data_IF_060171889411
#
_entry.id   IF_060171889411
#
_cell.length_a   1.000
_cell.length_b   1.000
_cell.length_c   1.000
_cell.angle_alpha   90.00
_cell.angle_beta   90.00
_cell.angle_gamma   90.00
#
_symmetry.space_group_name_H-M   'P 1'
#
loop_
_entity.id
_entity.type
_entity.pdbx_description
1 polymer ?
#
# COMPACT_ATOMS: atom_id res chain seq x y z
N UNK A 1 -15.95 -26.27 -10.66
CA UNK A 1 -14.30 -25.95 -9.62
C UNK A 1 -13.72 -25.20 -10.90
N UNK A 2 -14.03 -23.77 -10.70
CA UNK A 2 -12.94 -23.11 -11.52
C UNK A 2 -11.29 -22.80 -10.87
N UNK A 3 -10.47 -23.39 -11.52
CA UNK A 3 -8.60 -22.88 -11.34
C UNK A 3 -8.77 -21.83 -11.93
N UNK A 4 -9.00 -20.43 -12.04
CA UNK A 4 -8.62 -19.44 -12.62
C UNK A 4 -7.70 -18.67 -11.22
N UNK A 5 -6.78 -18.79 -11.67
CA UNK A 5 -5.82 -18.43 -10.71
C UNK A 5 -5.55 -16.57 -10.74
N UNK A 6 -6.13 -16.01 -10.64
CA UNK A 6 -6.06 -14.44 -10.50
C UNK A 6 -6.08 -14.26 -9.04
N UNK A 7 -4.56 -14.08 -8.76
CA UNK A 7 -3.78 -13.31 -7.67
C UNK A 7 -4.02 -11.79 -7.69
N UNK A 8 -4.79 -10.92 -7.24
CA UNK A 8 -5.63 -9.69 -6.97
C UNK A 8 -3.86 -8.92 -7.03
N UNK A 9 -3.01 -9.71 -6.21
CA UNK A 9 -2.13 -8.61 -5.66
C UNK A 9 -0.65 -8.75 -6.65
N UNK A 10 -1.19 -9.77 -8.14
CA UNK A 10 -0.76 -9.39 -9.42
C UNK A 10 -0.87 -8.48 -10.06
N UNK A 11 -2.16 -7.55 -9.37
CA UNK A 11 -3.21 -6.61 -10.69
C UNK A 11 -2.80 -5.60 -9.93
N UNK A 12 -2.96 -5.05 -8.59
CA UNK A 12 -2.27 -4.34 -7.82
C UNK A 12 -0.85 -4.01 -7.48
N UNK A 13 0.11 -4.46 -8.30
CA UNK A 13 1.52 -3.88 -8.24
C UNK A 13 2.22 -2.43 -7.49
N UNK A 14 1.54 -1.48 -7.32
CA UNK A 14 1.05 -0.50 -6.88
C UNK A 14 0.34 0.44 -6.26
N UNK A 15 0.91 0.08 -4.38
CA UNK A 15 0.73 0.47 -3.41
C UNK A 15 0.75 1.98 -3.32
N UNK A 16 0.46 2.73 -3.85
CA UNK A 16 0.60 4.53 -3.67
C UNK A 16 -1.09 4.60 -3.07
N UNK A 17 -1.67 5.19 -1.98
CA UNK A 17 -2.49 5.77 -1.96
C UNK A 17 -2.19 7.11 -1.55
N UNK A 18 -2.02 7.42 -2.72
CA UNK A 18 -2.03 9.73 -2.55
C UNK A 18 -3.37 9.66 -2.70
N UNK A 19 -3.98 10.10 -1.54
CA UNK A 19 -5.36 10.24 -1.07
C UNK A 19 -4.71 12.02 -0.39
N UNK A 20 -5.27 13.65 -1.48
CA UNK A 20 -4.96 14.34 -1.05
C UNK A 20 -5.85 15.51 0.17
N UNK A 21 -6.72 14.79 0.50
CA UNK A 21 -7.62 15.04 1.16
C UNK A 21 -7.66 14.42 2.83
N UNK A 22 -6.65 14.51 3.79
CA UNK A 22 -7.04 13.51 4.62
C UNK A 22 -7.70 14.88 5.89
N UNK A 23 -7.45 16.28 5.48
CA UNK A 23 -7.42 17.49 6.02
C UNK A 23 -9.23 17.45 6.78
N UNK A 24 -10.46 16.99 6.15
CA UNK A 24 -11.42 16.84 6.42
C UNK A 24 -12.31 15.99 7.63
N UNK A 25 -11.10 15.15 8.04
CA UNK A 25 -11.55 14.10 8.57
C UNK A 25 -11.24 14.31 10.61
N UNK A 26 -10.85 15.37 11.04
CA UNK A 26 -10.55 15.76 11.98
C UNK A 26 -9.63 14.79 12.82
N UNK A 27 -8.81 14.00 12.00
CA UNK A 27 -7.81 13.19 12.79
C UNK A 27 -6.47 13.95 12.35
N UNK A 28 -5.90 14.58 13.24
CA UNK A 28 -5.07 15.52 13.63
C UNK A 28 -3.07 14.60 13.26
N UNK A 29 -3.59 13.72 13.23
CA UNK A 29 -2.11 12.56 12.82
C UNK A 29 -2.47 11.84 11.89
N UNK A 30 -2.09 11.39 10.67
CA UNK A 30 -1.88 10.62 9.94
C UNK A 30 -0.73 10.47 9.28
N UNK A 31 0.25 9.19 9.38
CA UNK A 31 1.11 8.75 9.20
C UNK A 31 1.20 8.15 7.75
N UNK A 32 2.03 8.88 6.53
CA UNK A 32 2.17 7.51 5.35
C UNK A 32 2.84 6.44 5.27
N UNK A 33 2.40 5.05 5.04
CA UNK A 33 3.50 4.25 5.51
C UNK A 33 3.36 3.57 4.25
N UNK A 34 4.67 3.31 3.65
CA UNK A 34 5.05 2.27 2.44
C UNK A 34 6.06 1.01 2.83
N UNK A 35 5.73 0.07 1.86
CA UNK A 35 6.82 -0.49 2.19
C UNK A 35 8.40 -0.53 1.70
N UNK A 36 9.40 -1.53 2.21
CA UNK A 36 10.50 -1.87 1.56
C UNK A 36 10.54 -2.12 0.04
N UNK A 37 9.83 -1.60 -0.85
CA UNK A 37 10.05 -2.27 -2.33
C UNK A 37 11.70 -1.43 -2.65
N UNK A 38 12.61 -1.85 -3.37
CA UNK A 38 13.43 -1.14 -3.99
C UNK A 38 12.87 -0.23 -4.71
N UNK A 39 11.79 0.24 -5.52
CA UNK A 39 11.24 1.48 -6.35
C UNK A 39 10.80 2.89 -4.90
N UNK A 40 10.47 2.34 -4.09
CA UNK A 40 10.22 3.10 -3.01
C UNK A 40 11.03 3.79 -2.52
N UNK A 41 12.67 3.06 -2.47
CA UNK A 41 13.63 4.15 -1.13
C UNK A 41 14.69 4.58 -1.82
N UNK A 42 14.35 4.52 -3.74
CA UNK A 42 15.10 6.14 -4.35
C UNK A 42 14.61 6.84 -3.56
N UNK A 43 15.78 8.10 -3.69
CA UNK A 43 16.08 9.13 -2.96
C UNK A 43 14.80 10.33 -3.63
N UNK A 44 14.79 10.05 -5.10
CA UNK A 44 13.89 10.99 -5.18
C UNK A 44 12.60 10.67 -4.92
N UNK A 45 11.94 9.46 -4.38
CA UNK A 45 10.98 9.07 -3.77
C UNK A 45 10.51 9.40 -2.44
N UNK A 46 11.79 9.34 -1.39
CA UNK A 46 12.11 9.90 -0.24
C UNK A 46 12.15 11.62 0.24
N UNK A 47 12.61 12.18 -1.30
CA UNK A 47 12.42 13.67 -0.88
C UNK A 47 11.14 14.06 -1.39
N UNK A 48 10.06 13.06 -2.11
CA UNK A 48 8.82 13.76 -2.37
C UNK A 48 8.31 13.31 -1.08
N UNK A 49 8.10 12.36 -0.18
CA UNK A 49 8.07 11.92 0.96
C UNK A 49 8.12 12.57 2.06
N UNK A 50 9.28 13.36 2.09
CA UNK A 50 9.67 14.72 3.23
C UNK A 50 9.11 15.80 3.05
N UNK A 51 8.94 16.13 1.51
CA UNK A 51 8.36 17.50 0.89
C UNK A 51 7.01 17.46 1.74
N UNK A 52 5.92 16.08 1.53
CA UNK A 52 4.59 16.43 1.59
C UNK A 52 4.18 16.21 3.09
N UNK A 53 4.93 15.16 3.48
CA UNK A 53 4.25 14.80 4.87
C UNK A 53 5.49 14.96 5.65
N UNK A 54 6.86 15.15 5.73
CA UNK A 54 7.49 15.95 6.39
C UNK A 54 8.26 14.55 7.60
N UNK A 55 8.03 14.19 8.92
CA UNK A 55 8.69 13.87 9.36
C UNK A 55 7.36 12.39 9.90
N UNK A 56 6.26 12.87 8.62
CA UNK A 56 4.67 11.94 8.74
C UNK A 56 4.95 10.70 7.96
N UNK A 57 5.61 10.11 7.55
CA UNK A 57 5.84 9.10 7.15
C UNK A 57 6.83 8.21 7.56
N UNK A 58 6.74 6.94 6.79
CA UNK A 58 7.06 5.21 7.63
C UNK A 58 7.77 4.72 6.44
N UNK A 59 8.87 4.23 6.33
CA UNK A 59 9.60 3.29 5.35
C UNK A 59 10.48 2.51 5.88
N UNK A 60 11.16 2.08 5.06
CA UNK A 60 12.05 0.72 5.50
C UNK A 60 13.35 1.55 5.73
N UNK A 61 13.50 2.70 4.60
CA UNK A 61 15.17 3.76 4.63
C UNK A 61 14.50 5.23 4.89
N UNK A 62 14.17 5.35 5.57
CA UNK A 62 14.03 6.76 6.34
C UNK A 62 15.10 8.08 6.14
N UNK A 63 14.65 8.83 5.93
CA UNK A 63 16.11 10.20 5.32
C UNK A 63 16.88 10.33 6.27
N UNK A 64 16.34 10.28 7.70
CA UNK A 64 17.10 10.12 9.09
C UNK A 64 16.36 9.36 10.12
N UNK A 65 17.27 8.42 10.24
CA UNK A 65 17.02 7.70 11.13
C UNK A 65 17.06 7.66 12.28
N UNK A 66 17.05 9.29 13.00
CA UNK A 66 16.95 9.41 14.11
C UNK A 66 15.41 10.46 14.30
N UNK A 67 14.87 10.65 12.82
CA UNK A 67 13.35 11.51 13.25
C UNK A 67 12.32 10.62 12.37
N UNK A 68 13.01 10.14 11.20
CA UNK A 68 11.66 9.06 10.46
C UNK A 68 12.00 7.49 10.85
N UNK A 69 10.64 6.88 11.75
CA UNK A 69 10.35 6.02 12.08
C UNK A 69 10.62 4.80 10.95
N UNK A 70 11.55 4.04 11.28
CA UNK A 70 11.84 2.97 10.30
C UNK A 70 11.12 1.72 10.30
N UNK A 71 10.14 1.44 9.11
CA UNK A 71 9.53 -0.04 9.24
C UNK A 71 10.63 -1.27 8.81
N UNK A 72 9.87 -2.45 9.71
CA UNK A 72 10.83 -3.69 9.53
C UNK A 72 10.96 -4.01 7.77
N UNK A 73 11.78 -4.32 7.69
CA UNK A 73 11.89 -5.44 6.44
C UNK A 73 11.25 -7.00 6.32
N UNK A 74 10.23 -7.11 5.72
CA UNK A 74 9.70 -8.05 5.88
C UNK A 74 8.69 -8.50 6.79
N UNK A 75 8.18 -7.00 6.88
CA UNK A 75 6.97 -7.51 7.63
C UNK A 75 5.48 -7.41 7.26
N UNK A 76 4.93 -8.18 6.32
CA UNK A 76 3.54 -8.10 6.19
C UNK A 76 2.69 -8.31 6.82
N UNK A 77 3.00 -8.67 8.30
CA UNK A 77 1.88 -8.75 9.05
C UNK A 77 1.80 -7.69 9.95
N UNK A 78 2.45 -6.68 9.77
CA UNK A 78 2.69 -5.30 10.44
C UNK A 78 1.75 -4.44 9.47
N UNK A 79 1.39 -5.07 8.40
CA UNK A 79 1.31 -4.17 7.23
C UNK A 79 -0.81 -4.47 7.01
N UNK A 80 -1.39 -3.36 7.70
CA UNK A 80 -2.69 -3.41 7.74
C UNK A 80 -3.56 -3.47 6.40
N UNK A 81 -2.85 -3.26 5.22
CA UNK A 81 -3.41 -3.38 3.75
C UNK A 81 -3.42 -5.14 3.64
N UNK A 82 -2.57 -5.45 4.40
CA UNK A 82 -2.90 -6.99 3.86
C UNK A 82 -4.06 -8.02 4.30
N UNK A 83 -4.85 -7.40 5.62
CA UNK A 83 -5.78 -7.59 5.31
C UNK A 83 -6.74 -7.40 4.71
N UNK A 84 -6.85 -6.16 4.11
CA UNK A 84 -7.85 -5.78 3.35
C UNK A 84 -7.34 -6.16 1.68
N UNK A 85 -6.26 -7.03 1.40
CA UNK A 85 -6.34 -8.11 0.47
C UNK A 85 -6.81 -8.76 0.35
N UNK A 86 -6.56 -9.67 1.65
CA UNK A 86 -7.19 -10.65 1.98
C UNK A 86 -8.60 -11.06 1.56
N UNK A 87 -9.26 -9.86 2.52
CA UNK A 87 -11.01 -9.61 2.35
C UNK A 87 -11.24 -9.41 0.80
N UNK A 88 -10.46 -8.78 -0.01
CA UNK A 88 -10.92 -8.48 -1.28
C UNK A 88 -10.54 -9.72 -2.07
N UNK A 89 -9.80 -10.23 -1.57
CA UNK A 89 -8.80 -11.86 -2.67
C UNK A 89 -10.54 -12.36 -2.21
N UNK A 90 -11.10 -12.76 -1.00
CA UNK A 90 -11.85 -13.88 -0.85
C UNK A 90 -13.40 -13.24 -1.55
N UNK A 91 -13.69 -12.11 -1.60
CA UNK A 91 -15.02 -11.75 -2.33
C UNK A 91 -14.81 -11.67 -3.83
N UNK A 92 -13.42 -11.57 -4.37
CA UNK A 92 -13.44 -11.65 -6.05
C UNK A 92 -13.51 -13.14 -6.59
N UNK A 93 -13.27 -14.59 -5.51
CA UNK A 93 -12.96 -15.90 -5.91
C UNK A 93 -14.41 -16.15 -5.76
N UNK A 94 -15.07 -15.62 -4.95
CA UNK A 94 -16.54 -15.64 -5.32
C UNK A 94 -17.47 -15.37 -6.59
N UNK A 95 -17.02 -14.51 -7.01
CA UNK A 95 -17.30 -14.08 -8.51
C UNK A 95 -16.67 -14.59 -9.89
N UNK A 96 -15.85 -15.19 -9.65
CA UNK A 96 -15.26 -15.95 -10.26
C UNK A 96 -14.75 -15.42 -11.31
N UNK A 97 -13.88 -14.26 -11.53
CA UNK A 97 -13.57 -13.41 -12.68
C UNK A 97 -12.99 -14.56 -13.42
N UNK A 98 -13.22 -14.72 -15.10
CA UNK A 98 -12.48 -15.63 -15.94
C UNK A 98 -11.54 -13.97 -17.03
N UNK A 99 -11.84 -13.10 -17.10
CA UNK A 99 -11.06 -12.10 -17.89
C UNK A 99 -11.18 -11.30 -16.82
N UNK A 100 -9.44 -10.55 -17.12
CA UNK A 100 -9.03 -8.94 -16.71
C UNK A 100 -9.72 -8.20 -16.43
N UNK A 101 -11.06 -7.86 -17.78
CA UNK A 101 -11.63 -6.96 -17.73
C UNK A 101 -12.99 -6.90 -16.24
N UNK A 102 -13.63 -8.48 -16.24
CA UNK A 102 -14.15 -8.00 -15.33
C UNK A 102 -14.29 -7.96 -13.83
N UNK A 103 -12.53 -8.58 -13.59
CA UNK A 103 -12.13 -7.70 -12.02
C UNK A 103 -12.56 -6.13 -11.94
N UNK A 104 -11.92 -5.17 -13.07
CA UNK A 104 -11.93 -4.32 -13.06
C UNK A 104 -13.17 -3.53 -12.53
N UNK A 105 -14.42 -4.35 -12.54
CA UNK A 105 -15.49 -3.89 -12.51
C UNK A 105 -16.05 -4.94 -11.42
N UNK A 106 -15.46 -5.81 -10.28
CA UNK A 106 -15.51 -6.13 -9.14
C UNK A 106 -14.63 -5.27 -7.96
N UNK A 107 -14.24 -4.32 -7.74
CA UNK A 107 -13.14 -3.22 -7.47
C UNK A 107 -14.33 -2.34 -7.16
#
# INVERSE_FOLDING_TARGET
MCRTKFDIRSVFKFSTCSSPNIIATGVQRVHFQQDGCAPHNARIVKEYLNSKFGERWLGTYGLDPLRNMTWPAQSPDLNPIEFLWEELDRNIRLHCPTLKGHLWQLL
#
